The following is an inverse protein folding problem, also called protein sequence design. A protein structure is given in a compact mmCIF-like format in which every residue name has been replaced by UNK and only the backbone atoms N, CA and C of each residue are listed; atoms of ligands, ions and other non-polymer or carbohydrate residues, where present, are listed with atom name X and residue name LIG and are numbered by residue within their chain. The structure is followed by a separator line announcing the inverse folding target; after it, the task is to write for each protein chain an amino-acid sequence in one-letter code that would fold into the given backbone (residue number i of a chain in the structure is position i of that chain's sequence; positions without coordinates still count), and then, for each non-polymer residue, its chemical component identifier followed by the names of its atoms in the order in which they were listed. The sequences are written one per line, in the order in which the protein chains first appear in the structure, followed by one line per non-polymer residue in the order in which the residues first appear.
data_IF_401011136760
#
_entry.id   IF_401011136760
#
_cell.length_a   1.000
_cell.length_b   1.000
_cell.length_c   1.000
_cell.angle_alpha   90.00
_cell.angle_beta   90.00
_cell.angle_gamma   90.00
#
_symmetry.space_group_name_H-M   'P 1'
#
loop_
_entity.id
_entity.type
_entity.pdbx_description
1 polymer ?
#
# COMPACT_ATOMS: atom_id res chain seq x y z
N UNK A 1 -16.39 -26.46 20.11
CA UNK A 1 -15.18 -26.04 19.36
C UNK A 1 -15.86 -24.88 18.89
N UNK A 2 -15.28 -23.70 19.36
CA UNK A 2 -15.67 -22.19 18.50
C UNK A 2 -15.50 -22.33 17.09
N UNK A 3 -16.67 -21.32 16.41
CA UNK A 3 -16.69 -21.14 14.94
C UNK A 3 -15.12 -20.12 14.67
N UNK A 4 -14.51 -20.90 13.59
CA UNK A 4 -13.29 -20.31 12.90
C UNK A 4 -13.99 -18.85 12.29
N UNK A 5 -13.64 -17.62 12.44
CA UNK A 5 -14.03 -16.82 11.45
C UNK A 5 -12.61 -16.19 11.21
N UNK A 6 -12.90 -15.19 10.15
CA UNK A 6 -12.03 -14.58 9.89
C UNK A 6 -10.99 -13.61 10.32
N UNK A 7 -10.25 -13.18 10.73
CA UNK A 7 -9.76 -12.13 11.81
C UNK A 7 -9.34 -11.07 10.46
N UNK A 8 -9.77 -9.76 10.97
CA UNK A 8 -9.33 -8.34 10.11
C UNK A 8 -8.56 -7.94 10.18
N UNK A 9 -7.78 -8.09 11.06
CA UNK A 9 -6.50 -8.15 11.51
C UNK A 9 -5.46 -8.36 10.84
N UNK A 10 -5.45 -10.09 10.57
CA UNK A 10 -4.16 -10.50 10.19
C UNK A 10 -4.93 -11.46 9.15
N UNK A 11 -6.45 -11.33 8.52
CA UNK A 11 -6.78 -12.15 7.56
C UNK A 11 -6.82 -13.44 7.38
N UNK A 12 -6.30 -14.04 9.26
CA UNK A 12 -6.54 -15.66 8.72
C UNK A 12 -7.59 -15.95 9.68
N UNK A 13 -7.61 -16.97 9.51
CA UNK A 13 -9.45 -17.92 10.31
C UNK A 13 -8.75 -18.40 11.43
N UNK A 14 -9.42 -18.00 12.54
CA UNK A 14 -9.04 -18.27 13.47
C UNK A 14 -10.15 -18.19 14.99
N UNK A 15 -10.12 -18.84 15.91
CA UNK A 15 -10.94 -19.11 16.83
C UNK A 15 -10.74 -18.15 18.03
N UNK A 16 -11.16 -16.72 17.55
CA UNK A 16 -11.27 -16.01 19.14
C UNK A 16 -11.49 -15.88 20.45
N UNK A 17 -10.45 -15.74 21.50
CA UNK A 17 -10.68 -15.60 22.80
C UNK A 17 -11.10 -14.36 23.45
N UNK A 18 -12.27 -14.23 23.84
CA UNK A 18 -12.54 -13.06 24.18
C UNK A 18 -12.67 -12.13 23.95
N UNK A 19 -12.97 -12.37 22.22
CA UNK A 19 -12.99 -11.88 21.37
C UNK A 19 -11.12 -11.31 20.35
N UNK A 20 -10.15 -11.59 21.21
CA UNK A 20 -9.30 -11.06 20.54
C UNK A 20 -8.46 -12.06 19.82
N UNK A 21 -8.04 -11.79 18.70
CA UNK A 21 -6.87 -13.17 17.97
C UNK A 21 -5.79 -13.33 18.72
N UNK A 22 -5.53 -14.71 18.85
CA UNK A 22 -5.10 -15.58 19.33
C UNK A 22 -3.17 -14.90 18.05
N UNK A 23 -3.75 -15.06 16.92
CA UNK A 23 -2.13 -14.62 15.80
C UNK A 23 -1.40 -13.26 16.01
N UNK A 24 -2.54 -12.15 15.72
CA UNK A 24 -2.30 -10.96 15.75
C UNK A 24 -3.05 -9.52 16.71
N UNK A 25 -3.01 -10.18 18.18
CA UNK A 25 -4.06 -9.95 19.02
C UNK A 25 -5.00 -8.52 18.46
N UNK A 26 -5.11 -8.71 17.69
CA UNK A 26 -6.25 -7.95 16.87
C UNK A 26 -7.70 -8.24 17.90
N UNK A 27 -8.61 -7.25 18.34
CA UNK A 27 -9.79 -6.99 19.07
C UNK A 27 -10.79 -6.37 18.24
N UNK A 28 -11.90 -7.63 18.13
CA UNK A 28 -12.98 -7.53 17.22
C UNK A 28 -14.29 -6.40 17.23
N UNK A 29 -13.49 -6.05 18.53
CA UNK A 29 -14.71 -4.86 19.25
C UNK A 29 -13.92 -3.55 19.47
N UNK A 30 -12.23 -3.35 18.58
CA UNK A 30 -11.94 -1.83 18.45
C UNK A 30 -12.48 -0.66 18.01
N UNK A 31 -12.57 0.14 18.46
CA UNK A 31 -12.94 1.11 17.57
C UNK A 31 -11.96 1.56 16.05
N UNK A 32 -12.86 1.83 14.77
CA UNK A 32 -12.00 1.91 14.12
C UNK A 32 -12.24 3.50 13.53
N UNK A 33 -10.99 4.10 12.98
CA UNK A 33 -11.26 5.67 13.17
C UNK A 33 -12.36 5.80 11.64
N UNK A 34 -13.13 7.25 11.82
CA UNK A 34 -14.36 7.25 11.17
C UNK A 34 -13.62 7.71 9.56
N UNK A 35 -12.39 7.60 9.26
CA UNK A 35 -12.19 7.98 7.61
C UNK A 35 -11.69 6.65 7.19
N UNK A 36 -11.53 5.92 7.96
CA UNK A 36 -11.49 4.52 7.34
C UNK A 36 -12.61 3.92 7.03
N UNK A 37 -12.42 2.99 5.99
CA UNK A 37 -13.63 1.62 5.66
C UNK A 37 -13.51 0.57 7.35
N UNK A 38 -15.02 0.98 7.18
CA UNK A 38 -15.27 -0.39 8.52
C UNK A 38 -14.59 -1.78 8.42
N UNK A 39 -13.74 -1.93 9.37
CA UNK A 39 -13.16 -3.53 8.88
C UNK A 39 -14.46 -5.26 8.79
N UNK A 40 -14.12 -6.19 7.80
CA UNK A 40 -15.53 -6.47 6.97
C UNK A 40 -16.23 -6.39 6.21
N UNK A 41 -16.16 -4.75 5.67
CA UNK A 41 -16.74 -4.45 4.43
C UNK A 41 -16.40 -5.31 3.24
N UNK A 42 -17.62 -5.74 2.24
CA UNK A 42 -16.90 -5.97 1.19
C UNK A 42 -17.25 -5.21 0.00
N UNK A 43 -15.66 -5.35 -0.61
CA UNK A 43 -15.63 -4.45 -2.17
C UNK A 43 -15.95 -4.99 -3.14
N UNK A 44 -16.15 -4.93 -4.18
CA UNK A 44 -16.01 -5.39 -5.65
C UNK A 44 -16.89 -6.89 -5.39
N UNK A 45 -17.58 -7.09 -4.72
CA UNK A 45 -18.14 -8.73 -4.07
C UNK A 45 -17.39 -9.50 -4.07
N UNK A 46 -16.01 -9.21 -3.87
CA UNK A 46 -14.60 -9.98 -3.68
C UNK A 46 -13.84 -9.84 -2.36
N UNK A 47 -13.35 -8.38 -2.17
CA UNK A 47 -12.46 -8.23 -1.04
C UNK A 47 -13.41 -7.79 -0.08
N UNK A 48 -12.62 -8.85 1.08
CA UNK A 48 -13.47 -8.41 2.88
C UNK A 48 -11.97 -7.34 2.94
N UNK A 49 -12.69 -6.27 3.68
CA UNK A 49 -11.43 -4.95 4.18
C UNK A 49 -11.10 -5.11 5.47
N UNK A 50 -10.08 -5.52 5.72
CA UNK A 50 -9.77 -5.47 7.21
C UNK A 50 -9.14 -4.15 7.85
N UNK A 51 -7.86 -3.84 8.88
CA UNK A 51 -7.28 -3.04 8.96
C UNK A 51 -6.58 -1.71 8.54
N UNK A 52 -6.74 -0.90 8.88
CA UNK A 52 -5.66 0.51 8.03
C UNK A 52 -4.06 -0.38 8.18
N UNK A 53 -3.56 -0.06 7.31
CA UNK A 53 -1.99 -0.40 7.70
C UNK A 53 -1.25 1.05 7.55
N UNK A 54 -1.52 2.14 6.31
CA UNK A 54 -0.63 3.05 6.39
C UNK A 54 -1.84 4.24 5.61
N UNK A 55 -1.34 5.54 6.00
CA UNK A 55 -2.18 6.91 5.49
C UNK A 55 -0.60 7.36 4.61
N UNK A 56 -0.98 7.68 3.51
CA UNK A 56 -0.16 8.98 2.09
C UNK A 56 -1.34 10.17 1.88
N UNK A 57 -0.59 10.75 1.21
CA UNK A 57 -0.96 12.03 0.43
C UNK A 57 -2.04 11.87 -0.08
N UNK A 58 -2.25 10.06 -1.05
CA UNK A 58 -2.78 9.66 -1.79
C UNK A 58 -4.22 8.72 -1.44
N UNK A 59 -4.10 8.52 -0.11
CA UNK A 59 -4.90 7.79 0.24
C UNK A 59 -4.43 6.83 1.78
N UNK A 60 -4.97 6.10 1.18
CA UNK A 60 -5.57 4.39 2.74
C UNK A 60 -4.67 3.49 2.06
N UNK A 61 -3.47 2.68 2.67
CA UNK A 61 -3.69 1.24 2.04
C UNK A 61 -4.20 0.67 3.84
N UNK A 62 -5.04 -0.99 2.84
CA UNK A 62 -5.54 -1.68 3.83
C UNK A 62 -5.34 -3.60 3.72
N UNK A 63 -5.48 -3.69 4.80
CA UNK A 63 -4.83 -5.47 4.63
C UNK A 63 -6.53 -6.06 4.15
N UNK A 64 -6.59 -6.84 3.46
CA UNK A 64 -7.60 -7.33 2.22
C UNK A 64 -7.71 -8.93 2.30
N UNK A 65 -8.75 -9.60 2.49
CA UNK A 65 -8.99 -10.65 2.18
C UNK A 65 -9.44 -10.89 0.73
N UNK A 66 -8.80 -11.52 -0.35
CA UNK A 66 -9.52 -11.85 -1.64
C UNK A 66 -9.85 -13.18 -1.49
N UNK A 67 -11.54 -13.25 -1.75
CA UNK A 67 -12.79 -14.65 -1.78
C UNK A 67 -12.46 -15.58 -2.43
N UNK A 68 -12.08 -15.06 -3.53
CA UNK A 68 -12.08 -15.60 -5.13
C UNK A 68 -10.81 -16.85 -4.69
N UNK A 69 -9.82 -16.26 -4.33
CA UNK A 69 -8.97 -17.00 -4.34
C UNK A 69 -7.91 -17.54 -3.12
N UNK A 70 -8.67 -16.74 -1.95
CA UNK A 70 -8.67 -17.29 -0.55
C UNK A 70 -7.19 -16.98 0.20
N UNK A 71 -6.62 -15.86 -0.15
CA UNK A 71 -5.59 -15.19 0.28
C UNK A 71 -5.26 -14.08 0.80
N UNK A 72 -4.55 -13.20 1.23
CA UNK A 72 -4.34 -11.90 1.74
C UNK A 72 -3.94 -11.17 0.56
N UNK A 73 -4.15 -9.86 0.99
CA UNK A 73 -4.04 -8.99 -0.53
C UNK A 73 -3.86 -7.65 0.19
N UNK A 74 -3.31 -6.45 -0.38
CA UNK A 74 -2.79 -5.26 -0.07
C UNK A 74 -4.18 -4.77 -0.51
N UNK A 75 -4.94 -3.70 -0.47
CA UNK A 75 -6.53 -2.57 -1.19
C UNK A 75 -5.96 -1.61 -0.47
N UNK A 76 -4.99 -0.76 -1.91
CA UNK A 76 -5.21 0.60 -1.97
C UNK A 76 -6.29 1.33 -2.00
N UNK A 77 -6.61 2.55 -1.11
CA UNK A 77 -8.48 3.19 -1.41
C UNK A 77 -7.31 5.02 -2.14
N UNK A 78 -7.94 5.36 -3.47
CA UNK A 78 -7.48 6.65 -3.32
C UNK A 78 -8.33 7.28 -2.66
N UNK A 79 -7.88 8.55 -1.69
CA UNK A 79 -8.72 9.61 -0.80
C UNK A 79 -7.73 9.96 -0.40
N UNK A 80 -7.46 11.23 -1.10
CA UNK A 80 -6.56 12.20 -0.63
C UNK A 80 -7.14 13.15 0.12
N UNK A 81 -6.77 13.52 1.29
CA UNK A 81 -7.36 14.45 2.53
C UNK A 81 -7.61 15.85 2.04
N UNK A 82 -6.79 15.94 1.16
CA UNK A 82 -7.68 17.62 0.88
C UNK A 82 -8.78 17.88 -0.07
N UNK A 83 -9.18 16.94 -0.55
CA UNK A 83 -9.89 16.74 -1.61
C UNK A 83 -11.12 16.34 -1.35
N UNK A 84 -11.14 15.24 -0.47
CA UNK A 84 -12.79 14.47 -0.19
C UNK A 84 -12.62 14.27 1.32
N UNK A 85 -13.72 13.57 2.00
CA UNK A 85 -13.69 12.99 3.15
C UNK A 85 -14.59 11.83 3.35
N UNK A 86 -14.89 11.00 4.09
CA UNK A 86 -15.77 9.58 4.19
C UNK A 86 -17.13 10.15 5.04
N UNK A 87 -17.82 9.68 4.69
CA UNK A 87 -18.83 9.73 5.67
C UNK A 87 -19.31 8.48 6.52
N UNK A 88 -19.25 8.93 7.58
CA UNK A 88 -18.82 8.40 8.95
C UNK A 88 -19.83 6.83 9.16
N UNK A 89 -19.49 5.65 9.31
CA UNK A 89 -20.67 4.39 8.70
C UNK A 89 -20.46 4.16 7.48
N UNK A 90 -20.12 4.57 6.01
CA UNK A 90 -20.24 4.34 5.02
C UNK A 90 -18.86 4.68 4.49
N UNK A 91 -18.41 3.37 3.04
CA UNK A 91 -17.15 3.19 2.58
C UNK A 91 -17.37 4.43 1.27
N UNK A 92 -18.43 5.31 0.74
CA UNK A 92 -18.84 6.27 -0.01
C UNK A 92 -17.63 7.67 0.73
N UNK A 93 -17.02 8.19 -0.44
CA UNK A 93 -16.14 8.52 -0.70
C UNK A 93 -17.27 10.38 -1.10
N UNK A 94 -17.06 11.70 -0.47
CA UNK A 94 -17.48 12.75 -0.19
C UNK A 94 -17.06 13.59 -0.84
N UNK A 95 -16.91 13.85 -2.32
CA UNK A 95 -15.55 14.58 -2.65
C UNK A 95 -16.22 16.46 -2.39
N UNK A 96 -15.02 16.99 -2.15
CA UNK A 96 -15.29 18.61 -1.86
C UNK A 96 -15.78 19.40 -3.15
N UNK A 97 -16.51 20.05 -3.43
CA UNK A 97 -17.06 20.35 -4.42
C UNK A 97 -16.65 21.17 -5.32
N UNK A 98 -16.31 21.97 -4.54
CA UNK A 98 -14.68 23.18 -5.49
C UNK A 98 -13.02 22.31 -5.92
N UNK A 99 -12.96 21.45 -5.25
CA UNK A 99 -11.96 20.03 -5.70
C UNK A 99 -12.39 19.06 -6.87
N UNK A 100 -13.74 19.17 -7.08
CA UNK A 100 -14.12 17.86 -7.79
C UNK A 100 -13.10 17.68 -9.12
N UNK A 101 -12.86 18.98 -10.00
CA UNK A 101 -11.85 18.51 -11.53
C UNK A 101 -11.00 17.85 -10.90
N UNK A 102 -10.27 18.58 -9.71
CA UNK A 102 -8.55 18.01 -8.81
C UNK A 102 -8.62 16.66 -8.52
N UNK A 103 -9.79 16.48 -7.96
CA UNK A 103 -10.18 15.14 -7.90
C UNK A 103 -9.78 13.91 -8.53
N UNK A 104 -10.72 14.68 -9.85
CA UNK A 104 -10.16 13.34 -10.80
C UNK A 104 -9.30 13.42 -11.52
N UNK A 105 -8.95 14.58 -11.83
CA UNK A 105 -7.47 14.58 -12.16
C UNK A 105 -6.17 13.54 -11.82
N UNK A 106 -6.11 13.49 -10.64
CA UNK A 106 -5.28 12.83 -9.49
C UNK A 106 -5.74 11.67 -9.30
N UNK A 107 -7.15 11.02 -9.80
CA UNK A 107 -7.18 9.90 -9.49
C UNK A 107 -7.24 9.34 -10.77
N UNK A 108 -7.55 9.97 -12.03
CA UNK A 108 -6.93 9.21 -13.49
C UNK A 108 -5.54 9.20 -13.25
N UNK A 109 -4.34 9.59 -12.82
CA UNK A 109 -2.89 9.58 -12.86
C UNK A 109 -2.84 8.44 -11.95
N UNK A 110 -3.50 8.77 -10.67
CA UNK A 110 -3.31 7.27 -9.67
C UNK A 110 -3.95 5.95 -10.08
N UNK A 111 -4.76 5.74 -11.07
CA UNK A 111 -5.08 4.65 -12.00
C UNK A 111 -4.15 4.14 -13.06
N UNK A 112 -3.58 5.36 -14.03
CA UNK A 112 -2.47 5.15 -14.96
C UNK A 112 -1.03 4.98 -14.00
N UNK A 113 -0.93 5.43 -13.19
CA UNK A 113 0.59 4.18 -12.41
C UNK A 113 0.48 3.40 -12.45
N UNK A 114 -0.87 2.92 -11.58
CA UNK A 114 -0.72 1.62 -11.32
C UNK A 114 -1.57 0.54 -12.49
N UNK A 115 -2.01 0.80 -13.78
CA UNK A 115 -2.19 0.12 -14.87
C UNK A 115 -0.72 0.21 -15.71
N UNK A 116 0.40 1.08 -15.28
CA UNK A 116 1.60 0.91 -16.01
C UNK A 116 2.00 -0.45 -14.94
N UNK A 117 2.19 -0.15 -13.68
CA UNK A 117 2.57 -1.62 -12.75
C UNK A 117 2.04 -2.86 -13.18
N UNK A 118 0.51 -2.75 -13.41
CA UNK A 118 0.04 -4.14 -13.96
C UNK A 118 0.64 -4.45 -14.80
N UNK A 119 1.28 -4.00 -16.20
CA UNK A 119 1.32 -4.19 -17.51
C UNK A 119 3.31 -4.86 -16.92
N UNK A 120 3.50 -4.58 -15.59
CA UNK A 120 5.38 -5.31 -15.22
C UNK A 120 5.06 -6.74 -14.29
N UNK A 121 3.74 -6.83 -14.51
CA UNK A 121 3.59 -8.31 -13.52
C UNK A 121 4.50 -9.21 -14.48
N UNK A 122 4.62 -10.45 -13.36
CA UNK A 122 5.82 -11.17 -13.10
C UNK A 122 7.67 -11.08 -12.46
N UNK A 123 7.61 -9.42 -12.49
CA UNK A 123 9.10 -8.92 -12.15
C UNK A 123 8.93 -8.97 -10.80
N UNK A 124 9.93 -9.97 -9.86
CA UNK A 124 10.19 -10.41 -8.72
C UNK A 124 10.41 -8.80 -7.82
N UNK A 125 10.40 -8.01 -8.30
CA UNK A 125 11.33 -7.35 -7.47
C UNK A 125 10.14 -5.78 -7.11
N UNK A 126 9.02 -6.14 -8.22
CA UNK A 126 7.99 -5.20 -7.67
C UNK A 126 6.47 -5.50 -7.09
N UNK A 127 5.79 -5.11 -6.46
CA UNK A 127 4.63 -5.35 -5.42
C UNK A 127 3.72 -6.03 -7.21
N UNK A 128 3.34 -6.84 -7.04
CA UNK A 128 2.18 -7.42 -8.42
C UNK A 128 0.70 -6.56 -8.19
N UNK A 129 0.26 -5.52 -9.02
CA UNK A 129 -1.35 -5.21 -9.40
C UNK A 129 -1.71 -6.18 -9.85
N UNK A 130 -2.85 -7.12 -8.68
CA UNK A 130 -3.58 -7.86 -9.28
C UNK A 130 -5.16 -7.92 -9.82
N UNK A 131 -5.17 -6.47 -9.05
CA UNK A 131 -6.62 -5.94 -9.50
C UNK A 131 -6.85 -4.45 -9.80
N UNK A 132 -7.85 -3.91 -10.06
CA UNK A 132 -8.07 -2.22 -10.56
C UNK A 132 -9.47 -2.17 -10.45
N UNK A 133 -10.29 -1.36 -9.58
CA UNK A 133 -11.44 -1.38 -10.07
C UNK A 133 -12.27 -0.32 -9.53
N UNK A 134 -13.79 0.52 -9.69
CA UNK A 134 -13.61 1.77 -9.48
C UNK A 134 -15.17 1.57 -8.42
N UNK A 135 -15.53 1.71 -7.02
CA UNK A 135 -16.63 1.86 -6.78
C UNK A 135 -16.31 3.07 -5.56
N UNK A 136 -17.65 3.16 -4.75
CA UNK A 136 -17.89 4.54 -3.31
C UNK A 136 -17.12 5.65 -4.12
N UNK A 137 -17.03 6.19 -5.19
CA UNK A 137 -16.69 7.15 -5.88
C UNK A 137 -15.62 7.59 -6.22
N UNK A 138 -14.53 6.49 -5.91
CA UNK A 138 -13.25 6.25 -6.15
C UNK A 138 -12.71 5.00 -6.99
N UNK A 139 -11.65 4.92 -6.74
CA UNK A 139 -10.85 4.00 -7.15
C UNK A 139 -9.94 3.03 -6.03
N UNK A 140 -9.89 1.67 -6.21
CA UNK A 140 -9.16 0.73 -5.50
C UNK A 140 -7.92 0.23 -6.37
N UNK A 141 -7.25 -0.36 -5.91
CA UNK A 141 -5.73 -1.40 -6.25
C UNK A 141 -5.50 -1.79 -5.43
N UNK A 142 -5.55 -3.44 -6.07
CA UNK A 142 -5.35 -4.46 -5.32
C UNK A 142 -3.94 -5.14 -5.32
N UNK A 143 -2.76 -5.19 -4.68
CA UNK A 143 -1.67 -5.51 -4.66
C UNK A 143 -1.35 -6.72 -4.15
N UNK A 144 -0.86 -7.81 -4.22
CA UNK A 144 -0.30 -8.84 -4.09
C UNK A 144 0.61 -8.73 -2.27
N UNK A 145 -0.37 -9.56 -1.73
CA UNK A 145 0.12 -9.85 -0.47
C UNK A 145 1.98 -10.45 -0.55
N UNK A 146 3.03 -10.00 -0.21
CA UNK A 146 4.41 -10.60 -0.08
C UNK A 146 4.93 -10.65 1.52
N UNK A 147 5.27 -11.53 2.28
CA UNK A 147 5.63 -12.11 3.25
C UNK A 147 7.15 -11.07 3.40
N UNK A 148 7.05 -9.88 3.88
CA UNK A 148 8.68 -9.23 3.86
C UNK A 148 8.96 -8.54 5.22
N UNK A 149 9.73 -8.24 5.43
CA UNK A 149 9.89 -7.16 6.24
C UNK A 149 10.54 -5.52 5.82
N UNK A 150 10.55 -3.88 6.16
CA UNK A 150 11.38 -3.10 5.77
C UNK A 150 12.83 -3.47 5.56
N UNK A 151 13.22 -2.84 4.82
CA UNK A 151 14.89 -2.93 4.85
C UNK A 151 15.73 -2.44 5.58
N UNK A 152 14.78 -1.20 6.36
CA UNK A 152 15.71 -0.17 7.50
C UNK A 152 15.33 -1.13 8.39
N UNK A 153 14.54 -2.15 8.79
CA UNK A 153 14.11 -2.85 10.10
C UNK A 153 15.52 -4.27 9.65
N UNK A 154 15.14 -4.44 9.07
CA UNK A 154 16.43 -5.98 8.23
C UNK A 154 17.42 -5.50 8.52
N UNK A 155 17.89 -4.11 7.84
CA UNK A 155 19.24 -3.49 8.41
C UNK A 155 19.67 -4.01 9.82
N UNK A 156 19.19 -2.71 10.98
CA UNK A 156 19.03 -2.76 12.17
C UNK A 156 18.99 -4.00 12.96
N UNK A 157 17.91 -5.00 12.55
CA UNK A 157 18.31 -6.39 13.05
C UNK A 157 19.88 -7.50 12.64
N UNK A 158 20.29 -7.05 11.26
CA UNK A 158 21.73 -7.71 11.24
C UNK A 158 22.66 -6.70 11.17
N UNK A 159 22.75 -5.52 12.05
CA UNK A 159 23.48 -4.24 12.52
C UNK A 159 24.98 -5.33 13.03
N UNK A 160 25.89 -5.06 11.90
CA UNK A 160 27.23 -5.51 12.36
C UNK A 160 27.68 -7.08 11.49
N UNK A 161 26.46 -7.77 11.41
CA UNK A 161 26.17 -9.35 10.46
C UNK A 161 26.48 -9.10 8.43
N UNK A 162 25.89 -8.18 8.13
CA UNK A 162 25.96 -7.55 6.94
C UNK A 162 27.27 -7.27 6.37
N UNK A 163 27.75 -8.39 5.26
CA UNK A 163 28.27 -8.05 4.73
C UNK A 163 28.67 -7.19 3.69
N UNK A 164 29.50 -6.85 2.39
CA UNK A 164 29.29 -6.17 1.15
C UNK A 164 28.64 -7.60 -0.08
N UNK A 165 29.27 -8.33 0.26
CA UNK A 165 29.37 -9.82 -0.20
C UNK A 165 27.66 -10.23 -0.62
N UNK A 166 26.83 -9.75 0.73
CA UNK A 166 25.59 -10.65 0.73
C UNK A 166 24.46 -9.15 -0.04
N UNK A 167 24.98 -8.08 0.12
CA UNK A 167 24.60 -6.64 -0.27
C UNK A 167 24.41 -6.15 -1.86
N UNK A 168 26.00 -7.12 -2.42
CA UNK A 168 26.32 -6.97 -3.27
C UNK A 168 25.69 -8.02 -4.36
N UNK A 169 24.87 -9.20 -3.68
CA UNK A 169 24.25 -10.31 -4.95
C UNK A 169 22.58 -9.57 -4.18
N UNK A 170 22.28 -8.73 -3.26
CA UNK A 170 20.76 -8.45 -3.64
C UNK A 170 20.11 -6.84 -4.22
N UNK A 171 21.37 -6.02 -4.18
CA UNK A 171 21.24 -5.22 -5.17
C UNK A 171 20.42 -5.11 -7.10
N UNK A 172 21.68 -5.85 -7.27
CA UNK A 172 21.72 -6.03 -8.68
C UNK A 172 20.57 -6.34 -9.52
N UNK A 173 19.37 -7.03 -9.07
CA UNK A 173 18.03 -7.74 -9.75
C UNK A 173 17.56 -6.22 -9.73
N UNK A 174 17.36 -5.87 -8.23
CA UNK A 174 16.20 -4.70 -7.64
C UNK A 174 17.18 -3.56 -9.08
N UNK A 175 18.16 -3.26 -9.24
CA UNK A 175 18.81 -2.58 -10.19
C UNK A 175 18.20 -2.53 -11.44
N UNK A 176 18.18 -3.99 -12.33
CA UNK A 176 17.81 -4.37 -13.21
C UNK A 176 15.85 -4.33 -13.23
N UNK A 177 15.73 -4.12 -12.01
CA UNK A 177 13.49 -3.54 -12.61
C UNK A 177 13.78 -2.62 -12.26
N UNK A 178 14.64 -1.95 -11.63
CA UNK A 178 14.12 -0.31 -12.00
C UNK A 178 14.70 0.41 -13.16
N UNK A 179 15.63 -0.63 -14.35
CA UNK A 179 15.75 -0.31 -15.73
C UNK A 179 14.09 -0.36 -16.17
N UNK A 180 13.57 -1.58 -16.44
CA UNK A 180 12.66 -1.94 -16.44
C UNK A 180 11.77 -0.83 -16.60
N UNK A 181 11.41 -0.11 -15.10
CA UNK A 181 10.51 0.19 -14.82
C UNK A 181 10.60 1.70 -15.99
N UNK A 182 11.82 2.31 -15.55
CA UNK A 182 12.23 3.86 -16.61
C UNK A 182 11.96 3.52 -17.95
N UNK A 183 12.29 2.42 -18.50
CA UNK A 183 12.13 1.92 -19.69
C UNK A 183 10.44 2.30 -20.27
N UNK A 184 9.98 2.11 -19.12
CA UNK A 184 7.97 1.76 -19.21
C UNK A 184 7.26 2.78 -18.78
N UNK A 185 8.13 4.19 -18.63
CA UNK A 185 8.15 5.92 -18.01
C UNK A 185 7.92 6.18 -17.09
N UNK A 186 8.17 4.68 -15.84
CA UNK A 186 7.41 4.83 -14.49
C UNK A 186 8.64 4.96 -13.71
N UNK A 187 8.95 6.47 -13.00
CA UNK A 187 9.91 6.86 -11.95
C UNK A 187 9.98 6.93 -10.67
N UNK A 188 9.79 6.37 -9.64
CA UNK A 188 9.56 5.44 -8.45
C UNK A 188 9.33 6.89 -7.15
N UNK A 189 11.01 7.78 -7.81
CA UNK A 189 11.10 9.34 -6.70
C UNK A 189 11.10 8.74 -5.02
N UNK A 190 11.09 7.62 -4.67
CA UNK A 190 11.01 7.52 -2.90
C UNK A 190 11.42 6.12 -2.74
N UNK A 191 12.76 6.17 -3.68
CA UNK A 191 13.90 5.15 -3.02
C UNK A 191 14.06 5.28 -1.83
N UNK A 192 14.59 4.46 -1.08
CA UNK A 192 15.18 4.29 0.62
C UNK A 192 14.89 2.89 1.49
N UNK A 193 14.92 2.94 2.14
CA UNK A 193 15.39 1.88 3.34
C UNK A 193 13.98 1.27 3.71
N UNK A 194 13.40 2.46 3.60
CA UNK A 194 11.74 2.06 4.33
C UNK A 194 10.81 1.98 3.39
N UNK A 195 10.88 2.25 1.67
CA UNK A 195 10.35 1.89 0.29
C UNK A 195 10.71 0.29 -0.03
N UNK A 196 11.50 -0.48 0.06
CA UNK A 196 12.00 -1.20 -0.34
C UNK A 196 12.18 -2.25 0.90
N UNK A 197 11.72 -3.20 0.58
CA UNK A 197 11.26 -4.63 1.71
C UNK A 197 12.13 -5.54 1.36
N UNK A 198 12.48 -6.47 2.40
CA UNK A 198 13.19 -7.72 2.25
C UNK A 198 12.00 -9.37 2.41
N UNK A 199 12.19 -9.92 1.26
CA UNK A 199 11.17 -11.14 1.12
C UNK A 199 11.75 -12.27 1.95
N UNK A 200 11.16 -12.87 2.40
CA UNK A 200 11.30 -14.18 2.94
C UNK A 200 12.34 -15.42 2.35
N UNK A 201 12.30 -15.12 0.85
CA UNK A 201 13.56 -15.46 0.62
C UNK A 201 14.66 -14.79 -0.03
N UNK A 202 14.85 -13.32 0.79
CA UNK A 202 16.11 -12.86 0.78
C UNK A 202 15.97 -11.51 -0.76
N UNK A 203 14.80 -11.78 -0.83
CA UNK A 203 15.10 -10.81 -2.22
C UNK A 203 14.65 -9.24 -1.98
N UNK A 204 15.20 -8.32 -2.47
CA UNK A 204 14.89 -6.86 -2.12
C UNK A 204 12.94 -6.70 -2.93
N UNK A 205 12.48 -6.18 -2.03
CA UNK A 205 10.92 -5.79 -3.08
C UNK A 205 10.98 -4.17 -2.87
N UNK A 206 10.80 -3.20 -3.92
CA UNK A 206 10.57 -2.10 -4.11
C UNK A 206 8.48 -2.03 -4.10
N UNK A 207 8.29 -1.36 -3.37
CA UNK A 207 6.99 -1.27 -2.72
C UNK A 207 6.94 0.81 -2.61
N UNK A 208 5.84 0.87 -2.24
CA UNK A 208 4.94 2.32 -2.28
C UNK A 208 5.65 3.43 -3.35
N UNK A 209 4.85 2.91 -4.70
CA UNK A 209 4.97 3.52 -5.83
C UNK A 209 3.48 4.84 -5.55
N UNK A 210 3.72 6.00 -5.41
CA UNK A 210 2.52 7.24 -5.25
C UNK A 210 2.67 7.88 -6.12
N UNK A 211 1.66 8.56 -6.56
CA UNK A 211 1.38 9.63 -7.12
C UNK A 211 1.79 11.21 -5.94
N UNK A 212 2.28 10.73 -4.73
CA UNK A 212 2.26 12.04 -3.76
C UNK A 212 3.87 12.20 -3.68
N UNK A 213 4.74 11.12 -3.91
CA UNK A 213 5.81 11.07 -4.60
C UNK A 213 6.50 11.97 -5.33
N UNK A 214 5.83 12.46 -6.09
CA UNK A 214 5.98 13.01 -7.69
C UNK A 214 5.52 14.48 -7.23
N UNK A 215 5.12 14.73 -5.96
CA UNK A 215 4.85 16.25 -5.92
C UNK A 215 5.34 17.33 -5.04
N UNK A 216 5.47 18.36 -4.91
CA UNK A 216 5.94 19.62 -4.28
C UNK A 216 5.11 19.99 -3.06
N UNK A 217 5.54 20.77 -2.17
CA UNK A 217 4.94 21.28 -0.49
C UNK A 217 3.73 22.00 -1.57
N UNK A 218 3.75 22.92 -2.66
CA UNK A 218 2.31 23.50 -2.95
C UNK A 218 1.32 22.54 -4.21
N UNK A 219 1.42 21.58 -3.78
CA UNK A 219 0.11 20.46 -4.53
C UNK A 219 -0.69 20.23 -3.65
N UNK A 220 -2.06 19.92 -4.35
CA UNK A 220 -2.91 19.58 -3.79
C UNK A 220 -3.06 18.46 -2.91
N UNK A 221 -1.47 17.19 -3.23
CA UNK A 221 -1.41 16.13 -1.95
C UNK A 221 -0.55 16.34 -1.15
N UNK A 222 -1.24 16.39 -0.17
CA UNK A 222 0.53 15.99 0.72
C UNK A 222 1.64 15.15 0.30
N UNK A 223 3.02 15.84 0.15
CA UNK A 223 4.24 15.33 -0.41
C UNK A 223 4.85 14.52 0.28
N UNK A 224 5.00 13.59 -0.02
CA UNK A 224 6.14 12.31 0.01
C UNK A 224 7.24 12.47 0.24
N UNK A 225 8.24 13.17 1.46
CA UNK A 225 9.61 12.99 1.15
C UNK A 225 10.53 12.22 1.98
N UNK A 226 11.48 11.14 1.32
CA UNK A 226 12.15 10.46 2.58
C UNK A 226 13.64 10.91 2.25
N UNK A 227 13.63 11.67 4.33
CA UNK A 227 14.72 12.76 4.25
C UNK A 227 15.79 11.87 4.36
N UNK A 228 16.73 12.51 3.72
CA UNK A 228 18.10 11.74 3.09
C UNK A 228 18.24 10.66 2.09
N UNK A 229 17.68 10.64 1.63
CA UNK A 229 16.95 10.00 0.22
C UNK A 229 16.50 10.30 -0.90
N UNK A 230 15.74 11.80 -0.64
CA UNK A 230 14.91 12.72 -1.98
C UNK A 230 15.96 13.47 -2.30
N UNK A 231 15.94 13.61 -3.94
CA UNK A 231 16.51 14.40 -4.44
C UNK A 231 16.36 15.88 -4.14
N UNK A 232 17.59 17.07 -4.41
CA UNK A 232 17.58 18.47 -3.64
C UNK A 232 16.07 18.88 -4.18
N UNK A 233 16.14 18.79 -5.80
CA UNK A 233 14.36 19.54 -5.95
C UNK A 233 13.15 18.69 -5.98
N UNK A 234 13.06 17.93 -4.84
CA UNK A 234 11.69 17.31 -3.98
C UNK A 234 11.61 18.03 -3.02
N UNK A 235 12.66 18.76 -2.30
CA UNK A 235 11.90 19.63 -0.88
C UNK A 235 11.43 21.13 -1.63
N UNK A 236 10.56 21.20 -0.34
CA UNK A 236 10.27 22.72 -0.97
C UNK A 236 11.34 23.91 -1.15
N UNK A 237 10.64 24.47 -1.93
CA UNK A 237 11.77 25.97 -2.14
C UNK A 237 11.60 26.76 -0.92
#
# INVERSE_FOLDING_TARGET
MGERKLCYGCMERTEFSGGVCPNCGYYDKSPSDPSFIIPGTQLNNRYIVGVALFVNGEGITYLAYDQSIGCKVYLREYMPPNLCNRVAGSPVISVIPARLAQYKALMAEFTELHKSLARLRGQVHVNTVVDLFAENNTTYVVDEYVSSVRFVDYLKDNAGELTWGQLSRMLPPLLTTLSLLHNSGVVHRAISPDTIYVTDKGDLLLTAFSIAAVRTANSELECEIYNGYAAPEQYPV
#
